data_IF_300823111721
#
_entry.id   IF_300823111721
#
_cell.length_a   1.000
_cell.length_b   1.000
_cell.length_c   1.000
_cell.angle_alpha   90.00
_cell.angle_beta   90.00
_cell.angle_gamma   90.00
#
_symmetry.space_group_name_H-M   'P 1'
#
loop_
_entity.id
_entity.type
_entity.pdbx_description
1 polymer ?
#
# COMPACT_ATOMS: atom_id res chain seq x y z
N UNK A 1 -5.26 -13.90 26.50
CA UNK A 1 -4.67 -14.17 24.78
C UNK A 1 -5.02 -12.24 24.66
N UNK A 2 -4.01 -11.53 24.63
CA UNK A 2 -4.71 -10.20 24.72
C UNK A 2 -5.04 -10.10 23.32
N UNK A 3 -6.27 -9.67 22.91
CA UNK A 3 -6.94 -9.19 21.62
C UNK A 3 -6.45 -7.92 21.64
N UNK A 4 -5.45 -7.88 20.25
CA UNK A 4 -4.74 -6.76 19.82
C UNK A 4 -6.11 -5.61 19.25
N UNK A 5 -6.14 -4.71 20.16
CA UNK A 5 -7.21 -3.98 19.78
C UNK A 5 -7.46 -3.26 18.18
N UNK A 6 -8.82 -3.24 17.77
CA UNK A 6 -8.77 -2.88 16.18
C UNK A 6 -7.11 -1.91 15.99
N UNK A 7 -7.27 -0.40 17.02
CA UNK A 7 -5.96 0.18 16.63
C UNK A 7 -4.80 -0.41 16.40
N UNK A 8 -4.70 -1.69 17.09
CA UNK A 8 -2.62 -2.38 16.82
C UNK A 8 -3.35 -3.32 15.53
N UNK A 9 -4.00 -3.59 15.40
CA UNK A 9 -3.76 -4.83 14.05
C UNK A 9 -3.29 -3.46 12.70
N UNK A 10 -4.41 -2.73 13.05
CA UNK A 10 -4.42 -1.58 11.92
C UNK A 10 -3.31 -0.90 11.39
N UNK A 11 -2.46 -0.65 12.72
CA UNK A 11 -1.32 -0.11 12.89
C UNK A 11 -0.21 -0.55 12.02
N UNK A 12 -0.44 -1.91 12.52
CA UNK A 12 0.48 -3.44 11.96
C UNK A 12 0.26 -3.40 10.71
N UNK A 13 -0.92 -3.46 9.77
CA UNK A 13 -1.71 -3.63 8.95
C UNK A 13 -1.12 -2.17 7.77
N UNK A 14 -1.11 -1.27 8.34
CA UNK A 14 -0.33 -0.22 7.67
C UNK A 14 1.14 -0.24 7.30
N UNK A 15 1.79 -0.14 8.56
CA UNK A 15 3.34 -0.65 8.49
C UNK A 15 3.85 -1.73 7.27
N UNK A 16 3.20 -2.66 7.44
CA UNK A 16 2.85 -4.10 6.96
C UNK A 16 3.13 -3.52 4.95
N UNK A 17 1.99 -2.66 4.86
CA UNK A 17 1.82 -1.97 3.66
C UNK A 17 2.76 -1.04 2.96
N UNK A 18 3.22 -0.06 4.05
CA UNK A 18 4.15 0.60 3.93
C UNK A 18 5.81 -0.44 3.70
N UNK A 19 6.15 -1.33 4.26
CA UNK A 19 7.14 -1.86 3.54
C UNK A 19 7.22 -2.63 2.40
N UNK A 20 5.97 -3.22 2.15
CA UNK A 20 5.55 -3.35 0.68
C UNK A 20 5.62 -2.50 -0.30
N UNK A 21 5.32 -1.14 -0.06
CA UNK A 21 5.29 -0.20 -0.99
C UNK A 21 6.71 -0.01 -1.27
N UNK A 22 7.39 0.19 -0.40
CA UNK A 22 9.23 0.62 -0.35
C UNK A 22 10.05 -0.54 -0.94
N UNK A 23 9.56 -1.71 -0.86
CA UNK A 23 10.32 -2.49 -1.17
C UNK A 23 9.60 -2.79 -2.92
N UNK A 24 8.39 -2.73 -3.60
CA UNK A 24 8.04 -2.27 -4.87
C UNK A 24 9.09 -1.05 -5.11
N UNK A 25 8.84 -0.09 -4.61
CA UNK A 25 10.09 1.43 -5.03
C UNK A 25 11.13 0.63 -5.18
N UNK A 26 11.77 0.37 -4.34
CA UNK A 26 12.90 -0.51 -4.55
C UNK A 26 13.40 -1.09 -6.31
N UNK A 27 12.54 -2.20 -5.97
CA UNK A 27 12.64 -3.12 -7.48
C UNK A 27 11.97 -2.26 -8.69
N UNK A 28 11.59 -1.57 -8.31
CA UNK A 28 11.32 -0.28 -9.58
C UNK A 28 12.37 0.06 -9.66
N UNK A 29 12.75 0.82 -9.08
CA UNK A 29 14.08 1.36 -9.55
C UNK A 29 14.76 0.72 -10.08
N UNK A 30 15.45 -1.11 -9.24
CA UNK A 30 16.13 -1.38 -10.07
C UNK A 30 15.54 -2.01 -11.44
N UNK A 31 14.76 -1.65 -11.69
CA UNK A 31 14.17 -2.07 -12.87
C UNK A 31 14.34 -1.24 -14.43
N UNK A 32 13.66 -2.16 -15.47
CA UNK A 32 14.04 -1.15 -16.34
C UNK A 32 12.79 0.11 -16.95
N UNK A 33 13.37 1.05 -16.88
CA UNK A 33 12.20 2.10 -17.10
C UNK A 33 11.20 2.27 -18.40
N UNK A 34 10.50 1.10 -18.89
CA UNK A 34 9.62 0.46 -18.96
C UNK A 34 8.50 0.11 -17.61
N UNK A 35 9.11 -0.49 -16.56
CA UNK A 35 8.66 -0.82 -15.59
C UNK A 35 8.34 0.13 -15.13
N UNK A 36 9.06 0.99 -15.00
CA UNK A 36 8.64 2.46 -14.07
C UNK A 36 7.61 3.48 -14.65
N UNK A 37 7.45 3.26 -16.00
CA UNK A 37 6.61 4.37 -16.56
C UNK A 37 5.03 3.31 -16.38
N UNK A 38 5.08 1.90 -15.87
CA UNK A 38 3.84 1.42 -15.69
C UNK A 38 3.41 1.22 -14.57
N UNK A 39 4.38 1.16 -13.66
CA UNK A 39 4.18 1.18 -11.90
C UNK A 39 4.08 2.30 -11.17
N UNK A 40 4.82 3.42 -11.83
CA UNK A 40 5.07 4.22 -11.58
C UNK A 40 3.10 5.50 -11.11
N UNK A 41 2.54 5.42 -11.72
CA UNK A 41 0.89 5.93 -11.36
C UNK A 41 0.03 4.85 -10.65
N UNK A 42 0.44 3.72 -10.19
CA UNK A 42 -0.45 2.50 -9.21
C UNK A 42 0.63 2.83 -8.06
N UNK A 43 1.92 3.19 -7.87
CA UNK A 43 2.57 3.39 -6.45
C UNK A 43 2.18 4.40 -6.22
N UNK A 44 2.49 5.65 -6.53
CA UNK A 44 1.55 6.84 -6.47
C UNK A 44 0.60 6.84 -5.67
N UNK A 45 -0.68 6.12 -6.86
CA UNK A 45 -1.63 6.09 -5.60
C UNK A 45 -1.90 5.34 -4.60
N UNK A 46 -1.16 4.36 -4.30
CA UNK A 46 -1.06 3.84 -3.58
C UNK A 46 -0.31 4.34 -2.47
N UNK A 47 0.58 5.50 -2.48
CA UNK A 47 1.04 5.76 -1.60
C UNK A 47 0.43 7.46 -1.03
N UNK A 48 -0.62 7.80 -1.71
CA UNK A 48 -1.32 8.65 -1.35
C UNK A 48 -2.61 8.04 -0.75
N UNK A 49 -2.99 7.28 -0.82
CA UNK A 49 -3.56 6.19 -0.27
C UNK A 49 -3.48 6.01 1.19
N UNK A 50 -2.40 5.53 1.03
CA UNK A 50 -1.70 5.04 2.36
C UNK A 50 -1.21 6.44 3.40
N UNK A 51 -1.11 7.50 2.89
CA UNK A 51 -0.75 8.56 3.43
C UNK A 51 -1.97 9.35 4.51
N UNK A 52 -3.04 9.22 3.11
CA UNK A 52 -4.61 9.84 4.08
C UNK A 52 -5.23 8.62 4.89
N UNK A 53 -4.77 7.23 4.99
CA UNK A 53 -4.58 6.02 5.87
C UNK A 53 -3.85 6.66 7.41
N UNK A 54 -2.89 7.30 6.84
CA UNK A 54 -1.76 7.53 8.28
C UNK A 54 -2.29 8.52 8.27
N UNK A 55 -2.83 9.49 8.10
CA UNK A 55 -3.71 11.27 8.56
C UNK A 55 -4.79 10.63 9.37
N UNK A 56 -5.44 9.57 8.64
CA UNK A 56 -6.49 9.80 9.39
C UNK A 56 -6.71 8.60 10.36
N UNK A 57 -5.47 7.98 10.45
CA UNK A 57 -5.47 6.67 11.53
C UNK A 57 -4.65 7.77 13.20
N UNK A 58 -3.84 8.95 12.35
CA UNK A 58 -3.58 10.19 13.48
C UNK A 58 -5.20 10.49 14.19
N UNK A 59 -6.22 10.99 13.22
CA UNK A 59 -7.09 11.41 13.53
C UNK A 59 -7.86 10.56 14.53
N UNK A 60 -7.72 9.26 13.98
CA UNK A 60 -8.62 7.87 14.67
C UNK A 60 -8.09 7.76 15.72
N UNK A 61 -7.16 7.99 16.45
CA UNK A 61 -7.01 8.52 17.93
C UNK A 61 -7.93 9.81 18.35
N UNK A 62 -8.67 10.42 17.74
CA UNK A 62 -9.39 11.32 18.24
C UNK A 62 -10.74 11.17 17.42
N UNK A 63 -11.36 10.22 16.79
CA UNK A 63 -12.60 10.19 15.81
C UNK A 63 -12.76 8.44 15.33
N UNK A 64 -14.29 8.44 15.04
CA UNK A 64 -14.63 7.35 15.03
C UNK A 64 -14.89 6.00 13.89
N UNK A 65 -14.70 4.88 14.59
CA UNK A 65 -14.66 3.47 13.93
C UNK A 65 -15.26 3.56 12.28
N UNK A 66 -16.25 4.08 12.00
CA UNK A 66 -16.95 4.17 10.41
C UNK A 66 -16.21 4.72 9.45
N UNK A 67 -15.37 5.42 9.19
CA UNK A 67 -14.26 6.29 8.93
C UNK A 67 -13.13 5.51 8.40
N UNK A 68 -13.17 4.26 9.04
CA UNK A 68 -11.88 2.99 8.96
C UNK A 68 -12.19 2.58 7.87
N UNK A 69 -13.39 1.55 7.78
CA UNK A 69 -13.48 0.61 6.80
C UNK A 69 -13.80 1.48 5.40
N UNK A 70 -13.93 2.59 5.38
CA UNK A 70 -13.76 3.05 4.25
C UNK A 70 -12.17 3.24 3.20
N UNK A 71 -11.21 3.47 4.58
CA UNK A 71 -10.24 3.46 3.70
C UNK A 71 -9.79 2.32 3.97
N UNK A 72 -9.53 1.20 4.69
CA UNK A 72 -9.27 -0.06 4.73
C UNK A 72 -9.56 -0.54 3.21
N UNK A 73 -11.03 -0.36 3.12
CA UNK A 73 -11.07 -0.51 1.60
C UNK A 73 -10.82 -0.14 0.39
N UNK A 74 -10.01 1.05 0.52
CA UNK A 74 -9.44 1.77 -0.67
C UNK A 74 -8.46 1.42 -0.72
N UNK A 75 -7.49 1.40 0.13
CA UNK A 75 -5.99 0.97 0.55
C UNK A 75 -5.80 -0.90 0.04
N UNK A 76 -6.71 -1.70 0.07
CA UNK A 76 -6.78 -2.69 -0.39
C UNK A 76 -7.06 -2.62 -1.50
N UNK A 77 -7.95 -2.30 -2.78
CA UNK A 77 -8.40 -1.98 -4.26
C UNK A 77 -7.12 -1.17 -4.71
N UNK A 78 -6.18 -0.33 -3.93
CA UNK A 78 -5.11 0.44 -4.90
C UNK A 78 -3.96 -0.87 -4.01
N UNK A 79 -3.79 -1.19 -3.48
CA UNK A 79 -2.32 -2.38 -3.31
C UNK A 79 -2.92 -3.41 -4.17
N UNK A 80 -4.26 -4.37 -4.22
CA UNK A 80 -4.10 -5.28 -5.53
C UNK A 80 -4.30 -4.46 -7.13
N UNK A 81 -4.56 -3.39 -6.71
CA UNK A 81 -4.59 -2.85 -8.61
C UNK A 81 -2.93 -2.85 -8.87
N UNK A 82 -2.14 -2.23 -7.58
CA UNK A 82 -0.87 -2.07 -7.74
C UNK A 82 0.06 -3.41 -8.23
N UNK A 83 -0.41 -4.40 -7.12
CA UNK A 83 -0.01 -6.04 -7.15
C UNK A 83 -0.34 -6.80 -8.17
N UNK A 84 -1.54 -6.34 -9.05
CA UNK A 84 -2.13 -6.93 -10.20
C UNK A 84 -0.76 -5.94 -11.55
N UNK A 85 -0.70 -4.73 -11.13
CA UNK A 85 0.38 -4.46 -12.17
C UNK A 85 1.59 -4.76 -12.22
N UNK A 86 2.29 -4.80 -10.89
CA UNK A 86 3.40 -5.81 -10.67
C UNK A 86 3.76 -6.87 -11.55
N UNK A 87 2.55 -7.84 -10.99
CA UNK A 87 2.67 -8.79 -11.60
C UNK A 87 2.84 -9.21 -12.73
N UNK A 88 1.73 -8.14 -13.60
CA UNK A 88 2.49 -8.09 -14.79
C UNK A 88 3.68 -7.25 -15.94
N UNK A 89 4.14 -6.38 -15.18
CA UNK A 89 5.09 -6.09 -15.05
C UNK A 89 6.30 -6.85 -14.76
N UNK A 90 6.22 -7.71 -13.98
CA UNK A 90 7.20 -9.18 -13.79
C UNK A 90 7.34 -9.72 -14.95
N UNK A 91 6.16 -10.45 -15.59
CA UNK A 91 6.64 -10.98 -16.66
C UNK A 91 7.95 -10.91 -18.10
N UNK A 92 7.65 -9.21 -17.43
CA UNK A 92 8.71 -8.54 -18.01
C UNK A 92 9.64 -8.18 -17.35
N UNK A 93 9.76 -8.42 -16.81
CA UNK A 93 11.41 -9.01 -15.89
C UNK A 93 11.86 -9.77 -16.80
N UNK A 94 12.89 -9.75 -17.07
CA UNK A 94 14.70 -10.53 -17.87
C UNK A 94 14.48 -11.56 -16.46
N UNK A 95 14.04 -12.86 -16.59
CA UNK A 95 14.87 -13.91 -15.31
C UNK A 95 16.26 -13.49 -15.30
N UNK A 96 16.99 -13.89 -14.10
CA UNK A 96 18.20 -13.37 -13.81
C UNK A 96 18.75 -14.71 -15.08
#
# INVERSE_FOLDING_TARGET
MADKSIPQRLQEELTNLQSVVDEVKLQMHLGSKEIQDKLQPHLEELEQELSQAKEKWEAFESSSESAWEDIQTGLRKSFKSMEQAFERAKKHFPPK
#
